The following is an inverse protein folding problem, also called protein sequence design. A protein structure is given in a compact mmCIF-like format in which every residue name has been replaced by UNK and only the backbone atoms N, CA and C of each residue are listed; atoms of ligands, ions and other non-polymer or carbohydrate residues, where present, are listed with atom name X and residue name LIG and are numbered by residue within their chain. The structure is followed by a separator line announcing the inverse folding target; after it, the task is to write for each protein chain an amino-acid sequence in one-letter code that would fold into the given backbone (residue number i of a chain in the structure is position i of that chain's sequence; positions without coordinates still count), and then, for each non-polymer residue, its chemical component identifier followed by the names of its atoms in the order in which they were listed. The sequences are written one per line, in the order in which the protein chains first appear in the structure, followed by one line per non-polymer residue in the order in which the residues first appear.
data_IF_972307446397
#
_entry.id   IF_972307446397
#
_cell.length_a   1.000
_cell.length_b   1.000
_cell.length_c   1.000
_cell.angle_alpha   90.00
_cell.angle_beta   90.00
_cell.angle_gamma   90.00
#
_symmetry.space_group_name_H-M   'P 1'
#
loop_
_entity.id
_entity.type
_entity.pdbx_description
1 polymer ?
#
# COMPACT_ATOMS: atom_id res chain seq x y z
N UNK A 1 -33.25 -43.69 -28.15
CA UNK A 1 -32.88 -42.71 -26.97
C UNK A 1 -31.22 -42.79 -26.97
N UNK A 2 -30.75 -41.39 -27.34
CA UNK A 2 -29.48 -41.61 -27.90
C UNK A 2 -28.49 -40.44 -26.79
N UNK A 3 -28.05 -41.00 -25.77
CA UNK A 3 -27.01 -40.74 -24.44
C UNK A 3 -25.92 -39.53 -25.22
N UNK A 4 -26.06 -38.03 -25.11
CA UNK A 4 -25.05 -37.05 -25.65
C UNK A 4 -23.70 -37.15 -24.82
N UNK A 5 -22.56 -37.89 -25.14
CA UNK A 5 -21.26 -37.65 -24.10
C UNK A 5 -20.67 -36.35 -24.27
N UNK A 6 -20.71 -35.53 -22.68
CA UNK A 6 -20.16 -33.98 -23.35
C UNK A 6 -18.71 -33.76 -23.35
N UNK A 7 -18.27 -33.14 -23.94
CA UNK A 7 -17.34 -32.07 -24.66
C UNK A 7 -16.47 -32.70 -23.74
N UNK A 8 -15.02 -33.63 -24.25
CA UNK A 8 -13.83 -34.13 -23.25
C UNK A 8 -12.71 -32.35 -22.85
N UNK A 9 -12.36 -32.13 -21.79
CA UNK A 9 -11.62 -31.38 -21.30
C UNK A 9 -10.33 -31.34 -22.29
N UNK A 10 -10.14 -30.53 -22.69
CA UNK A 10 -8.81 -30.61 -23.74
C UNK A 10 -7.97 -30.12 -22.38
N UNK A 11 -6.54 -31.81 -22.59
CA UNK A 11 -5.88 -31.78 -21.59
C UNK A 11 -4.50 -31.17 -22.60
N UNK A 12 -4.15 -29.46 -21.68
CA UNK A 12 -3.21 -28.86 -22.24
C UNK A 12 -2.07 -29.47 -21.66
N UNK A 13 -1.28 -30.17 -22.23
CA UNK A 13 -0.04 -31.05 -22.35
C UNK A 13 0.66 -30.00 -22.67
N UNK A 14 1.02 -28.69 -21.47
CA UNK A 14 2.28 -27.95 -22.27
C UNK A 14 3.24 -28.85 -21.69
N UNK A 15 4.45 -29.55 -22.75
CA UNK A 15 5.76 -29.77 -22.82
C UNK A 15 5.97 -28.16 -22.34
N UNK A 16 6.82 -28.05 -21.42
CA UNK A 16 7.52 -27.17 -20.73
C UNK A 16 9.26 -27.23 -21.33
N UNK A 17 8.62 -26.57 -22.42
CA UNK A 17 10.33 -26.48 -23.03
C UNK A 17 11.52 -25.81 -21.94
N UNK A 18 12.53 -26.78 -21.97
CA UNK A 18 13.42 -26.19 -20.96
C UNK A 18 14.00 -24.94 -21.21
N UNK A 19 13.83 -23.81 -20.65
CA UNK A 19 14.66 -22.43 -21.05
C UNK A 19 16.14 -22.37 -21.04
N UNK A 20 16.67 -22.46 -21.97
CA UNK A 20 18.38 -21.93 -21.77
C UNK A 20 18.75 -21.11 -20.96
N UNK A 21 17.85 -20.59 -20.10
CA UNK A 21 18.75 -19.63 -18.98
C UNK A 21 17.89 -19.75 -17.49
N UNK A 22 18.67 -19.75 -16.44
CA UNK A 22 17.95 -19.30 -15.27
C UNK A 22 16.86 -18.51 -14.92
N UNK A 23 15.87 -18.99 -14.22
CA UNK A 23 15.37 -17.85 -14.62
C UNK A 23 15.18 -17.54 -13.22
N UNK A 24 15.09 -16.12 -13.00
CA UNK A 24 15.15 -15.26 -11.53
C UNK A 24 14.32 -15.59 -10.92
N UNK A 25 14.43 -15.27 -9.09
CA UNK A 25 13.30 -15.06 -8.27
C UNK A 25 12.32 -14.06 -8.86
N UNK A 26 10.69 -14.40 -8.58
CA UNK A 26 9.82 -13.35 -8.90
C UNK A 26 9.23 -13.22 -7.70
N UNK A 27 8.86 -12.19 -7.29
CA UNK A 27 8.44 -11.82 -5.98
C UNK A 27 7.42 -10.47 -6.13
N UNK A 28 6.53 -10.30 -5.39
CA UNK A 28 5.85 -9.11 -5.05
C UNK A 28 6.04 -8.22 -3.74
N UNK A 29 5.92 -7.32 -3.18
CA UNK A 29 6.44 -6.21 -2.00
C UNK A 29 5.35 -5.51 -2.17
N UNK A 30 4.69 -5.46 -0.65
CA UNK A 30 3.59 -4.01 -0.57
C UNK A 30 4.12 -3.11 0.35
N UNK A 31 4.37 -2.09 0.54
CA UNK A 31 4.54 -0.98 1.03
C UNK A 31 3.03 -0.81 2.40
N UNK A 32 2.87 -0.77 2.77
CA UNK A 32 1.23 -0.82 3.72
C UNK A 32 1.25 0.31 4.15
N UNK A 33 1.02 1.11 4.19
CA UNK A 33 0.55 2.15 4.92
C UNK A 33 -0.77 2.86 5.60
N UNK A 34 -0.58 3.06 6.93
CA UNK A 34 -1.96 4.12 7.66
C UNK A 34 -1.64 5.27 8.94
N UNK A 35 -2.46 5.39 8.73
CA UNK A 35 -2.18 6.49 10.11
C UNK A 35 -2.35 6.18 11.50
N UNK A 36 -1.76 6.05 12.79
CA UNK A 36 -2.08 5.80 13.95
C UNK A 36 -1.32 6.58 14.71
N UNK A 37 -1.99 7.01 15.55
CA UNK A 37 -1.59 8.18 16.96
C UNK A 37 -1.09 9.54 16.25
N UNK A 38 -1.60 9.77 15.29
CA UNK A 38 -1.45 11.02 14.42
C UNK A 38 0.26 11.03 13.77
N UNK A 39 0.70 9.60 12.97
CA UNK A 39 1.65 9.22 12.92
C UNK A 39 1.48 8.46 11.79
N UNK A 40 2.54 8.49 10.68
CA UNK A 40 2.09 8.06 8.78
C UNK A 40 3.06 6.67 9.83
N UNK A 41 2.57 5.60 9.42
CA UNK A 41 3.12 4.33 9.78
C UNK A 41 3.26 2.84 8.86
N UNK A 42 4.17 2.60 8.74
CA UNK A 42 4.58 1.07 7.72
C UNK A 42 4.09 0.12 8.45
N UNK A 43 3.49 -1.11 8.04
CA UNK A 43 3.32 -2.31 8.72
C UNK A 43 4.35 -3.22 7.99
N UNK A 44 5.25 -4.35 8.84
CA UNK A 44 5.97 -4.39 8.45
C UNK A 44 6.15 -6.14 9.37
N UNK A 45 7.05 -7.00 8.75
CA UNK A 45 6.31 -8.43 8.98
C UNK A 45 8.25 -8.47 9.68
N UNK A 46 7.84 -9.72 11.04
CA UNK A 46 9.30 -10.28 11.09
C UNK A 46 9.29 -11.00 10.55
N UNK A 47 10.70 -11.61 9.91
CA UNK A 47 10.89 -12.92 9.17
C UNK A 47 11.46 -13.93 10.31
N UNK A 48 11.45 -15.09 9.88
CA UNK A 48 11.29 -16.35 10.96
C UNK A 48 12.44 -16.78 11.63
N UNK A 49 12.95 -16.74 12.42
CA UNK A 49 14.60 -17.52 12.70
C UNK A 49 15.00 -19.05 12.46
N UNK A 50 15.50 -18.87 11.52
CA UNK A 50 16.37 -20.13 11.24
C UNK A 50 17.41 -20.50 10.35
N UNK A 51 18.49 -21.48 10.21
CA UNK A 51 19.56 -21.30 9.41
C UNK A 51 19.42 -21.29 7.86
N UNK A 52 18.36 -21.68 7.33
CA UNK A 52 17.84 -21.25 6.01
C UNK A 52 17.49 -20.26 5.10
N UNK A 53 16.60 -19.32 6.31
CA UNK A 53 15.94 -17.75 6.23
C UNK A 53 17.23 -16.80 5.65
N UNK A 54 16.63 -16.14 4.50
CA UNK A 54 17.54 -14.80 4.31
C UNK A 54 17.24 -14.02 5.33
N UNK A 55 18.13 -13.29 6.06
CA UNK A 55 17.86 -12.53 6.55
C UNK A 55 16.81 -12.28 8.20
N UNK A 56 17.49 -13.98 8.71
CA UNK A 56 16.36 -14.65 10.04
C UNK A 56 16.44 -12.62 10.90
N UNK A 57 15.07 -13.12 11.81
CA UNK A 57 14.88 -12.02 12.59
C UNK A 57 15.03 -10.63 12.16
N UNK A 58 14.98 -10.56 11.06
CA UNK A 58 14.84 -8.87 10.46
C UNK A 58 13.39 -8.43 10.02
N UNK A 59 12.79 -7.17 10.29
CA UNK A 59 11.94 -7.21 9.64
C UNK A 59 11.61 -6.62 8.27
N UNK A 60 10.77 -6.96 7.22
CA UNK A 60 10.63 -6.97 6.07
C UNK A 60 9.49 -6.17 6.00
N UNK A 61 9.44 -5.57 4.36
CA UNK A 61 7.74 -5.27 3.84
C UNK A 61 7.02 -6.89 3.91
N UNK A 62 5.66 -6.47 4.07
CA UNK A 62 4.82 -7.94 3.21
C UNK A 62 5.28 -8.10 1.81
N UNK A 63 5.64 -9.48 1.92
CA UNK A 63 5.83 -9.89 -0.02
C UNK A 63 5.94 -11.13 0.14
N UNK A 64 6.40 -11.57 -0.87
CA UNK A 64 7.22 -13.41 -0.99
C UNK A 64 6.53 -13.39 -2.76
N UNK A 65 6.92 -14.69 -2.87
CA UNK A 65 7.15 -15.49 -3.81
C UNK A 65 5.62 -15.31 -4.90
N UNK A 66 5.46 -14.72 -6.39
CA UNK A 66 4.62 -15.16 -7.18
C UNK A 66 4.17 -16.45 -7.42
N UNK A 67 3.03 -16.90 -7.21
CA UNK A 67 2.68 -18.20 -7.50
C UNK A 67 1.46 -18.31 -8.69
N UNK A 68 2.37 -19.02 -9.63
CA UNK A 68 1.60 -18.82 -10.89
C UNK A 68 0.72 -19.68 -11.07
N UNK A 69 0.09 -20.59 -10.14
CA UNK A 69 -1.38 -21.28 -9.88
C UNK A 69 -2.24 -20.53 -9.41
N UNK A 70 -1.98 -19.49 -8.72
CA UNK A 70 -3.15 -18.41 -7.92
C UNK A 70 -2.97 -17.50 -8.43
N UNK A 71 -1.87 -16.63 -8.92
CA UNK A 71 -2.26 -15.28 -8.82
C UNK A 71 -2.03 -14.70 -10.60
N UNK A 72 -3.29 -14.75 -11.07
CA UNK A 72 -3.31 -14.23 -12.28
C UNK A 72 -2.26 -13.25 -12.97
N UNK A 73 -1.90 -12.34 -12.27
CA UNK A 73 -0.76 -11.23 -12.65
C UNK A 73 -0.30 -10.71 -11.47
N UNK A 74 0.62 -9.92 -11.54
CA UNK A 74 1.16 -9.13 -10.23
C UNK A 74 0.35 -8.34 -9.26
N UNK A 75 -0.79 -7.87 -10.02
CA UNK A 75 -1.30 -6.93 -9.04
C UNK A 75 -2.35 -8.08 -8.52
N UNK A 76 -2.93 -9.62 -8.78
CA UNK A 76 -3.24 -10.05 -7.76
C UNK A 76 -2.28 -11.07 -6.95
N UNK A 77 -1.35 -10.73 -7.16
CA UNK A 77 -0.31 -11.28 -6.20
C UNK A 77 -0.75 -9.86 -4.86
N UNK A 78 -0.22 -8.57 -5.64
CA UNK A 78 -0.15 -7.72 -4.74
C UNK A 78 -1.60 -7.62 -3.90
N UNK A 79 -2.54 -8.19 -4.16
CA UNK A 79 -3.75 -8.27 -3.77
C UNK A 79 -3.37 -9.19 -2.46
N UNK A 80 -3.41 -10.45 -2.97
CA UNK A 80 -3.36 -11.69 -2.20
C UNK A 80 -2.28 -11.28 -1.05
N UNK A 81 -1.21 -10.97 -1.47
CA UNK A 81 0.04 -10.59 -0.22
C UNK A 81 -0.86 -9.49 1.12
N UNK A 82 -1.36 -8.51 0.48
CA UNK A 82 -1.82 -7.56 1.08
C UNK A 82 -2.71 -8.14 2.28
N UNK A 83 -4.00 -8.78 1.72
CA UNK A 83 -4.81 -9.54 2.30
C UNK A 83 -4.11 -10.60 3.07
N UNK A 84 -3.34 -11.21 2.86
CA UNK A 84 -2.88 -12.41 3.81
C UNK A 84 -2.26 -11.79 5.27
N UNK A 85 -1.85 -10.46 5.76
CA UNK A 85 -1.59 -10.02 6.53
C UNK A 85 -2.36 -8.75 6.78
N UNK A 86 -3.44 -8.18 6.54
CA UNK A 86 -4.28 -7.56 6.52
C UNK A 86 -5.65 -7.58 7.26
N UNK A 87 -6.25 -8.40 6.21
CA UNK A 87 -7.47 -9.25 6.21
C UNK A 87 -8.13 -7.79 5.27
N UNK A 88 -7.52 -6.85 5.26
CA UNK A 88 -8.46 -5.62 4.14
C UNK A 88 -8.49 -6.29 3.11
N UNK A 89 -9.80 -5.79 2.28
CA UNK A 89 -10.44 -6.30 0.93
C UNK A 89 -11.08 -4.50 0.63
N UNK A 90 -10.01 -4.36 -0.82
CA UNK A 90 -10.36 -3.07 -1.38
C UNK A 90 -9.71 -2.29 -0.88
N UNK A 91 -8.69 -1.67 -0.49
CA UNK A 91 -7.75 -0.49 -0.47
C UNK A 91 -7.37 0.11 -1.33
N UNK A 92 -6.77 1.13 -1.54
CA UNK A 92 -5.91 1.64 -2.74
C UNK A 92 -4.97 1.04 -2.64
N UNK A 93 -4.79 0.50 -3.97
CA UNK A 93 -3.07 -0.06 -3.91
C UNK A 93 -2.25 0.54 -5.39
N UNK A 94 -1.34 0.72 -5.78
CA UNK A 94 -0.47 1.24 -6.83
C UNK A 94 0.76 1.10 -7.10
N UNK A 95 1.09 -0.28 -7.99
CA UNK A 95 2.55 0.00 -8.68
C UNK A 95 3.64 0.70 -7.94
N UNK A 96 4.45 0.88 -7.15
CA UNK A 96 5.71 2.17 -7.12
C UNK A 96 6.82 1.55 -8.12
N UNK A 97 7.26 0.28 -8.31
CA UNK A 97 8.50 0.24 -9.48
C UNK A 97 8.76 -1.32 -9.00
N UNK A 98 9.57 -1.81 -9.96
CA UNK A 98 10.80 -3.03 -9.71
C UNK A 98 12.05 -2.69 -9.43
N UNK A 99 12.28 -3.46 -8.66
CA UNK A 99 14.15 -3.66 -7.71
C UNK A 99 14.64 -5.03 -8.04
N UNK A 100 15.76 -5.15 -8.94
CA UNK A 100 16.55 -6.63 -8.90
C UNK A 100 17.74 -6.90 -9.48
N UNK A 101 18.45 -7.68 -8.33
CA UNK A 101 19.76 -7.35 -8.72
C UNK A 101 19.79 -8.70 -7.93
N UNK A 102 21.95 -9.46 -8.55
CA UNK A 102 22.27 -10.79 -7.81
C UNK A 102 22.48 -10.57 -6.07
N UNK A 103 22.23 -9.71 -5.87
CA UNK A 103 22.66 -9.12 -4.73
C UNK A 103 21.60 -8.92 -3.95
N UNK A 104 20.55 -8.88 -3.78
CA UNK A 104 19.48 -8.19 -3.32
C UNK A 104 18.51 -9.31 -2.43
N UNK A 105 18.92 -10.44 -2.78
CA UNK A 105 18.84 -12.22 -2.17
C UNK A 105 19.38 -12.84 -2.25
N UNK A 106 20.07 -13.57 -1.47
CA UNK A 106 21.26 -14.55 -1.50
C UNK A 106 21.26 -16.01 -2.00
N UNK A 107 20.15 -16.11 -2.18
CA UNK A 107 19.17 -17.57 -2.47
C UNK A 107 19.41 -17.47 -4.08
N UNK A 108 19.55 -16.26 -5.00
CA UNK A 108 19.91 -16.05 -6.14
C UNK A 108 19.82 -14.59 -6.52
N UNK A 109 19.78 -14.57 -8.07
CA UNK A 109 19.40 -13.71 -8.81
C UNK A 109 18.01 -13.49 -8.74
N UNK A 110 17.10 -12.19 -8.32
CA UNK A 110 16.16 -11.90 -7.61
C UNK A 110 15.73 -10.65 -8.42
N UNK A 111 14.25 -10.40 -8.51
CA UNK A 111 13.02 -9.26 -8.65
C UNK A 111 12.22 -8.97 -8.28
N UNK A 112 12.08 -7.73 -7.21
CA UNK A 112 10.52 -8.43 -6.97
C UNK A 112 9.86 -6.74 -7.86
N UNK A 113 8.42 -6.77 -7.70
CA UNK A 113 7.57 -5.60 -8.42
C UNK A 113 6.68 -5.04 -6.72
N UNK A 114 7.01 -3.63 -6.62
CA UNK A 114 6.71 -3.57 -5.50
C UNK A 114 5.47 -2.73 -5.70
N UNK A 115 4.44 -2.58 -5.02
CA UNK A 115 3.52 -2.13 -4.70
C UNK A 115 3.05 -1.14 -3.50
N UNK A 116 2.37 0.16 -3.10
CA UNK A 116 1.92 0.61 -2.12
C UNK A 116 0.59 0.49 -1.98
N UNK A 117 -0.05 0.54 -0.82
CA UNK A 117 -1.08 0.54 -0.03
C UNK A 117 -1.50 1.54 0.88
N UNK A 118 -2.79 2.25 0.97
CA UNK A 118 -3.31 3.14 1.87
C UNK A 118 -4.70 2.05 2.65
N UNK A 119 -4.72 2.07 3.83
CA UNK A 119 -5.40 1.84 4.43
C UNK A 119 -5.69 2.66 5.76
N UNK A 120 -7.14 2.91 6.34
CA UNK A 120 -7.97 3.28 7.55
C UNK A 120 -7.01 2.37 8.02
N UNK A 121 -6.85 2.68 9.66
CA UNK A 121 -6.68 1.94 10.72
C UNK A 121 -7.50 1.25 11.55
N UNK A 122 -8.89 1.80 11.15
CA UNK A 122 -9.49 1.10 12.29
C UNK A 122 -10.17 -0.63 11.32
N UNK A 123 -9.84 -0.72 10.33
CA UNK A 123 -9.91 -1.15 9.03
C UNK A 123 -9.14 -2.65 9.04
N UNK A 124 -7.66 -2.64 9.77
CA UNK A 124 -6.92 -3.37 10.04
C UNK A 124 -6.98 -4.78 10.79
N UNK A 125 -7.15 -5.63 10.58
CA UNK A 125 -6.84 -7.18 12.19
C UNK A 125 -5.33 -7.63 11.43
N UNK A 126 -4.26 -7.57 12.32
CA UNK A 126 -3.20 -8.03 12.04
C UNK A 126 -3.45 -9.54 12.00
N UNK A 127 -2.84 -10.17 10.69
CA UNK A 127 -2.59 -11.62 11.02
C UNK A 127 -1.34 -12.18 10.93
N UNK A 128 -0.67 -13.18 11.56
CA UNK A 128 0.04 -13.56 11.62
C UNK A 128 0.16 -14.75 10.36
N UNK A 129 0.84 -14.54 9.19
CA UNK A 129 0.89 -15.80 8.32
C UNK A 129 1.75 -16.47 8.64
N UNK A 130 2.02 -18.18 7.94
CA UNK A 130 2.93 -19.01 7.90
C UNK A 130 4.18 -18.25 7.72
N UNK A 131 4.65 -17.45 7.47
CA UNK A 131 5.90 -17.21 7.01
C UNK A 131 6.15 -15.89 7.45
N UNK A 132 5.64 -15.61 9.04
CA UNK A 132 5.79 -14.00 9.55
C UNK A 132 6.33 -14.40 11.33
N UNK A 133 7.24 -14.20 11.83
CA UNK A 133 7.60 -14.37 13.40
C UNK A 133 6.72 -13.66 14.09
N UNK A 134 6.58 -12.45 13.29
CA UNK A 134 5.39 -11.17 14.12
C UNK A 134 5.40 -10.24 12.86
N UNK A 135 3.95 -9.24 13.52
CA UNK A 135 3.70 -8.44 12.64
C UNK A 135 2.95 -7.08 13.29
N UNK A 136 4.24 -5.90 12.69
CA UNK A 136 3.85 -4.39 13.29
C UNK A 136 3.60 -3.82 12.79
N UNK A 137 3.22 -2.30 13.46
CA UNK A 137 2.96 -1.25 12.68
C UNK A 137 4.52 -0.18 13.19
N UNK A 138 5.00 0.16 12.33
CA UNK A 138 6.08 1.04 12.74
C UNK A 138 5.85 2.56 12.20
N UNK A 139 6.52 3.56 12.97
CA UNK A 139 6.60 4.94 12.58
C UNK A 139 7.36 4.80 11.28
N UNK A 140 7.13 5.61 10.11
CA UNK A 140 7.64 5.67 8.95
C UNK A 140 9.31 6.20 9.05
N UNK A 141 9.51 7.20 9.96
CA UNK A 141 10.52 7.81 10.33
C UNK A 141 11.56 6.64 11.10
N UNK A 142 11.05 6.43 11.75
CA UNK A 142 11.76 4.92 12.56
C UNK A 142 12.16 3.66 11.69
N UNK A 143 11.29 3.59 11.07
CA UNK A 143 11.83 2.31 10.07
C UNK A 143 12.99 2.63 8.94
N UNK A 144 12.56 4.06 8.58
CA UNK A 144 13.58 4.77 7.76
C UNK A 144 15.06 4.67 8.17
N UNK A 145 15.07 5.07 9.54
CA UNK A 145 16.96 5.76 10.32
C UNK A 145 17.25 4.83 11.35
N UNK A 146 15.98 3.97 11.90
CA UNK A 146 16.68 3.19 12.97
C UNK A 146 16.63 1.78 12.77
N UNK A 147 15.67 1.15 11.70
CA UNK A 147 15.24 -0.34 11.45
C UNK A 147 16.54 -0.41 10.29
N UNK A 148 16.88 -1.72 10.79
CA UNK A 148 18.07 -2.41 9.42
C UNK A 148 16.87 -3.36 8.87
N UNK A 149 15.97 -2.95 7.76
CA UNK A 149 15.41 -3.93 7.13
C UNK A 149 15.82 -4.99 6.23
N UNK A 150 15.55 -6.00 5.95
CA UNK A 150 15.49 -7.34 5.06
C UNK A 150 15.75 -7.32 3.94
N UNK A 151 16.25 -7.59 2.93
CA UNK A 151 17.03 -7.38 1.78
C UNK A 151 16.93 -5.78 1.29
N UNK A 152 16.65 -5.22 0.41
CA UNK A 152 16.94 -3.70 -0.53
C UNK A 152 15.40 -3.10 -0.17
N UNK A 153 14.42 -3.66 0.84
CA UNK A 153 13.28 -3.30 1.54
C UNK A 153 13.40 -1.61 2.25
N UNK A 154 14.80 -1.28 3.07
CA UNK A 154 14.72 0.19 2.98
C UNK A 154 14.37 1.10 2.13
N UNK A 155 15.26 0.87 0.79
CA UNK A 155 14.96 1.76 -0.33
C UNK A 155 13.84 1.45 -0.90
N UNK A 156 12.91 0.76 -0.98
CA UNK A 156 11.33 0.44 -1.55
C UNK A 156 11.09 1.21 -0.73
N UNK A 157 11.01 1.13 0.94
CA UNK A 157 10.25 1.95 1.62
C UNK A 157 10.26 3.63 1.38
N UNK A 158 11.70 3.67 1.24
CA UNK A 158 11.69 5.58 1.18
C UNK A 158 11.26 5.94 -0.34
N UNK A 159 11.41 5.11 -1.26
CA UNK A 159 10.87 5.49 -2.77
C UNK A 159 9.30 5.19 -2.45
N UNK A 160 8.64 4.34 -1.73
CA UNK A 160 7.25 4.87 -1.33
C UNK A 160 6.75 5.98 -0.73
N UNK A 161 7.48 6.37 0.19
CA UNK A 161 7.23 7.16 1.01
C UNK A 161 7.32 8.73 0.24
N UNK A 162 8.51 8.79 -0.82
CA UNK A 162 8.53 9.70 -1.39
C UNK A 162 7.97 10.13 -2.93
N UNK A 163 7.13 8.50 -3.21
CA UNK A 163 5.98 8.73 -3.95
C UNK A 163 4.58 8.96 -3.35
N UNK A 164 4.25 8.69 -2.51
CA UNK A 164 3.31 9.16 -1.64
C UNK A 164 3.28 10.72 -1.35
N UNK A 165 4.38 11.01 -0.54
CA UNK A 165 4.14 12.68 -0.40
C UNK A 165 4.37 13.14 -1.48
N UNK A 166 5.06 13.19 -2.50
CA UNK A 166 4.73 14.15 -3.93
C UNK A 166 3.64 13.78 -4.55
N UNK A 167 2.91 12.70 -4.58
CA UNK A 167 1.57 12.81 -4.83
C UNK A 167 0.51 13.41 -4.19
N UNK A 168 0.41 13.19 -2.89
CA UNK A 168 -0.22 13.93 -2.10
C UNK A 168 -0.52 15.72 -1.93
N UNK A 169 0.67 16.23 -3.05
CA UNK A 169 0.67 17.56 -3.17
C UNK A 169 -0.55 18.13 -3.98
N UNK A 170 -1.02 16.60 -5.13
CA UNK A 170 -1.71 17.23 -6.07
C UNK A 170 -3.06 15.77 -6.51
N UNK A 171 -3.25 15.37 -5.79
CA UNK A 171 -4.53 14.66 -5.65
C UNK A 171 -5.08 14.26 -3.98
N UNK A 172 -5.94 13.32 -4.19
CA UNK A 172 -7.35 13.08 -2.97
C UNK A 172 -6.60 11.81 -2.07
N UNK A 173 -5.42 11.25 -2.36
CA UNK A 173 -5.19 10.33 -1.52
C UNK A 173 -5.22 10.13 -0.12
N UNK A 174 -4.63 11.11 0.41
CA UNK A 174 -4.90 10.67 1.94
C UNK A 174 -6.27 10.82 2.54
N UNK A 175 -7.50 11.00 1.64
CA UNK A 175 -9.01 10.12 1.80
C UNK A 175 -8.64 8.77 2.49
N UNK A 176 -7.81 8.22 1.59
CA UNK A 176 -7.87 6.51 1.42
C UNK A 176 -7.52 5.91 2.52
N UNK A 177 -6.35 7.24 3.17
CA UNK A 177 -6.47 6.67 5.00
C UNK A 177 -7.30 6.44 6.14
N UNK A 178 -8.44 7.39 5.50
CA UNK A 178 -9.52 7.81 6.28
C UNK A 178 -10.92 6.86 6.45
N UNK A 179 -11.42 6.18 7.54
CA UNK A 179 -12.84 5.11 8.00
C UNK A 179 -14.08 6.40 6.68
N UNK A 180 -14.81 5.82 6.88
CA UNK A 180 -16.13 6.76 6.44
C UNK A 180 -17.20 6.68 6.89
N UNK A 181 -18.15 7.65 7.47
CA UNK A 181 -17.87 9.06 6.96
C UNK A 181 -16.46 9.77 7.73
N UNK A 182 -16.02 10.84 7.18
CA UNK A 182 -14.66 11.61 7.49
C UNK A 182 -15.13 13.03 7.45
N UNK A 183 -14.59 14.05 8.55
CA UNK A 183 -14.99 15.44 8.34
C UNK A 183 -13.60 15.97 7.44
N UNK A 184 -13.84 17.23 7.01
CA UNK A 184 -12.48 17.69 6.38
C UNK A 184 -11.83 18.49 7.28
N UNK A 185 -11.79 18.91 8.88
CA UNK A 185 -10.83 19.02 9.52
C UNK A 185 -9.80 17.95 9.89
N UNK A 186 -10.40 16.55 9.94
CA UNK A 186 -10.33 14.93 9.59
C UNK A 186 -9.29 14.89 8.03
N UNK A 187 -9.59 15.22 7.31
CA UNK A 187 -9.00 14.92 5.90
C UNK A 187 -7.70 15.96 5.94
N UNK A 188 -7.98 17.02 5.96
CA UNK A 188 -6.68 18.13 6.47
C UNK A 188 -5.87 17.59 6.92
N UNK A 189 -5.82 17.01 8.55
CA UNK A 189 -5.36 16.44 9.21
C UNK A 189 -4.26 15.43 8.86
N UNK A 190 -4.87 14.60 7.56
CA UNK A 190 -4.21 13.35 7.00
C UNK A 190 -3.48 14.10 6.11
N UNK A 191 -3.80 15.09 5.56
CA UNK A 191 -2.92 15.67 4.58
C UNK A 191 -1.68 16.13 5.07
N UNK A 192 -1.71 16.94 6.05
CA UNK A 192 -0.34 17.21 7.17
C UNK A 192 0.54 16.24 8.02
N UNK A 193 0.15 15.11 8.13
CA UNK A 193 0.94 14.37 8.88
C UNK A 193 1.55 13.55 7.12
N UNK A 194 1.12 13.17 6.38
CA UNK A 194 1.49 12.58 5.11
C UNK A 194 2.81 14.08 5.06
N UNK A 195 2.67 14.82 4.94
CA UNK A 195 3.59 16.02 4.01
C UNK A 195 4.40 16.67 5.01
N UNK A 196 4.11 16.29 6.47
CA UNK A 196 5.28 16.76 7.31
C UNK A 196 4.92 17.93 7.63
N UNK A 197 4.09 18.49 7.42
CA UNK A 197 4.09 20.72 7.29
C UNK A 197 2.57 20.59 7.07
N UNK A 198 1.90 21.92 7.70
CA UNK A 198 1.12 22.24 8.10
C UNK A 198 0.18 22.64 6.39
N UNK A 199 -0.96 22.66 6.61
CA UNK A 199 -1.70 23.11 5.25
C UNK A 199 -2.53 24.15 5.40
N UNK A 200 -2.91 25.47 4.90
CA UNK A 200 -3.75 26.29 5.33
C UNK A 200 -5.11 26.22 5.50
N UNK A 201 -5.83 26.28 6.10
CA UNK A 201 -7.00 25.87 6.42
C UNK A 201 -7.78 26.34 5.37
N UNK A 202 -8.20 27.37 5.08
CA UNK A 202 -8.85 28.33 4.14
C UNK A 202 -8.78 27.54 2.98
N UNK A 203 -7.45 27.95 2.06
CA UNK A 203 -7.76 27.38 0.83
C UNK A 203 -7.36 26.26 1.05
N UNK A 204 -7.15 25.02 1.66
CA UNK A 204 -7.09 23.83 2.08
C UNK A 204 -8.92 23.30 1.79
N UNK A 205 -10.01 23.58 2.43
CA UNK A 205 -11.30 23.77 2.47
C UNK A 205 -11.81 24.07 1.30
N UNK A 206 -11.83 25.56 0.45
CA UNK A 206 -12.41 25.73 -0.46
C UNK A 206 -11.43 24.67 -2.08
N UNK A 207 -10.36 23.81 -1.62
CA UNK A 207 -10.06 23.37 -2.68
C UNK A 207 -10.64 22.00 -3.02
N UNK A 208 -10.85 21.69 -1.28
CA UNK A 208 -11.38 20.09 -1.32
C UNK A 208 -13.05 20.09 -1.94
N UNK A 209 -14.04 20.65 -1.77
CA UNK A 209 -14.93 21.66 -1.89
C UNK A 209 -15.06 21.74 -3.60
N UNK A 210 -14.29 22.29 -3.84
CA UNK A 210 -13.94 22.79 -5.51
C UNK A 210 -13.96 21.31 -6.70
N UNK A 211 -12.95 20.51 -5.88
CA UNK A 211 -12.42 19.19 -6.66
C UNK A 211 -13.69 18.03 -6.82
N UNK A 212 -14.61 18.23 -6.38
CA UNK A 212 -16.13 17.46 -6.03
C UNK A 212 -16.10 16.00 -6.35
N UNK A 213 -14.73 15.87 -5.66
CA UNK A 213 -14.81 14.19 -5.24
C UNK A 213 -15.00 13.44 -4.04
N UNK A 214 -16.13 14.46 -3.20
CA UNK A 214 -16.69 14.14 -2.05
C UNK A 214 -18.23 14.20 -2.03
N UNK A 215 -19.11 13.40 -1.39
CA UNK A 215 -20.40 13.36 -1.02
C UNK A 215 -20.35 13.87 0.52
N UNK A 216 -21.67 14.57 0.67
CA UNK A 216 -22.20 15.14 1.88
C UNK A 216 -22.98 13.81 2.18
N UNK A 217 -22.55 13.33 3.69
CA UNK A 217 -23.67 12.27 4.23
C UNK A 217 -24.27 13.07 5.75
N UNK A 218 -24.72 14.22 5.64
CA UNK A 218 -25.07 14.80 7.03
C UNK A 218 -23.81 15.29 7.93
N UNK A 219 -24.96 15.27 9.33
CA UNK A 219 -23.83 15.60 10.43
C UNK A 219 -23.19 14.22 11.14
N UNK A 220 -22.32 14.12 11.65
CA UNK A 220 -21.43 13.11 12.37
C UNK A 220 -20.64 14.14 13.60
N UNK A 221 -20.26 13.15 14.57
CA UNK A 221 -19.88 13.40 15.56
C UNK A 221 -17.91 14.13 14.82
N UNK A 222 -17.84 15.02 15.45
CA UNK A 222 -16.74 15.63 15.18
C UNK A 222 -15.21 15.73 15.76
N UNK A 223 -14.56 15.68 15.67
CA UNK A 223 -13.36 15.64 16.70
C UNK A 223 -13.23 16.11 17.71
N UNK A 224 -14.57 17.11 17.96
CA UNK A 224 -14.40 18.06 19.57
C UNK A 224 -16.17 18.03 20.15
N UNK A 225 -16.44 16.61 19.97
CA UNK A 225 -17.67 16.19 20.18
C UNK A 225 -18.86 17.54 19.62
N UNK A 226 -18.73 18.25 18.73
CA UNK A 226 -19.36 19.37 17.91
C UNK A 226 -19.99 18.52 16.33
N UNK A 227 -21.26 18.82 16.14
CA UNK A 227 -21.80 18.02 14.90
C UNK A 227 -20.77 18.72 13.68
N UNK A 228 -20.61 18.06 13.13
CA UNK A 228 -19.87 18.87 12.08
C UNK A 228 -20.56 17.93 10.72
N UNK A 229 -20.29 18.20 9.20
CA UNK A 229 -20.21 18.23 8.16
C UNK A 229 -19.67 16.79 7.92
N UNK A 230 -20.55 15.29 7.68
CA UNK A 230 -19.23 14.07 7.00
C UNK A 230 -19.48 13.85 5.67
N UNK A 231 -18.60 13.56 4.88
CA UNK A 231 -18.04 13.28 3.89
C UNK A 231 -17.40 11.74 3.34
N UNK A 232 -17.96 11.04 2.38
CA UNK A 232 -17.76 10.08 1.88
C UNK A 232 -16.90 10.31 0.42
N UNK A 233 -16.10 9.41 -0.12
CA UNK A 233 -15.33 9.33 -1.54
C UNK A 233 -16.86 8.90 -2.29
N UNK A 234 -17.05 9.66 -3.80
CA UNK A 234 -17.93 9.35 -4.36
C UNK A 234 -16.79 8.01 -5.36
N UNK A 235 -16.14 7.74 -5.26
CA UNK A 235 -14.79 6.96 -6.28
C UNK A 235 -13.79 6.42 -4.82
N UNK A 236 -13.86 5.40 -4.47
CA UNK A 236 -12.19 4.88 -4.12
C UNK A 236 -11.43 4.12 -5.15
N UNK A 237 -11.85 3.67 -6.38
CA UNK A 237 -11.31 3.06 -6.67
C UNK A 237 -9.76 4.10 -7.60
N UNK A 238 -10.09 5.21 -7.47
CA UNK A 238 -9.13 6.23 -7.80
C UNK A 238 -9.03 7.20 -7.07
N UNK A 239 -7.71 7.90 -7.05
CA UNK A 239 -7.61 9.28 -6.88
C UNK A 239 -8.32 10.37 -8.14
N UNK A 240 -8.60 11.33 -6.79
CA UNK A 240 -9.13 12.53 -7.85
C UNK A 240 -7.44 13.62 -8.19
N UNK A 241 -7.21 13.58 -9.23
CA UNK A 241 -6.51 14.91 -9.63
C UNK A 241 -6.49 16.52 -9.42
N UNK A 242 -5.90 17.21 -8.64
CA UNK A 242 -5.97 18.39 -8.50
C UNK A 242 -5.47 19.11 -9.40
N UNK A 243 -5.80 20.50 -10.41
CA UNK A 243 -5.01 21.40 -10.99
C UNK A 243 -3.56 21.90 -10.40
N UNK A 244 -3.71 22.22 -9.51
CA UNK A 244 -2.36 22.66 -8.98
C UNK A 244 -2.35 22.40 -7.50
N UNK A 245 -0.68 22.16 -7.08
CA UNK A 245 -0.22 21.44 -6.06
C UNK A 245 -0.29 22.40 -4.27
N UNK A 246 -0.33 22.11 -3.32
CA UNK A 246 -0.36 22.58 -2.00
C UNK A 246 1.02 22.67 -1.57
N UNK A 247 1.93 23.53 -2.71
CA UNK A 247 3.55 23.62 -2.49
C UNK A 247 2.88 25.30 -2.44
N UNK A 248 3.67 25.77 -1.32
CA UNK A 248 3.80 27.54 -1.16
C UNK A 248 4.37 27.98 -2.07
N UNK A 249 3.66 29.22 -2.32
CA UNK A 249 4.16 30.23 -3.65
C UNK A 249 5.87 30.54 -3.10
N UNK A 250 6.32 30.18 -3.43
CA UNK A 250 7.74 30.33 -3.23
C UNK A 250 7.86 32.25 -3.88
N UNK A 251 7.73 32.71 -3.27
CA UNK A 251 7.59 34.58 -3.37
C UNK A 251 9.38 34.44 -4.09
N UNK A 252 9.78 34.38 -5.34
CA UNK A 252 11.29 34.59 -5.45
C UNK A 252 10.80 35.87 -5.66
N UNK A 253 12.26 36.41 -4.79
CA UNK A 253 12.22 38.30 -4.78
C UNK A 253 12.47 39.09 -6.22
#
# INVERSE_FOLDING_TARGET
MARKNPPGALARSTTQRALPHRLPLATVDVVIFSVIDESLQVLLVKRPAGPDEPFPNLWALPGGFVDVERDADLLACAWRKLGEKTGVVSPYLEQLGSWGSAGRDPRGWSATHAYFALIPDRDVVLEQGANAADVSWFPVERALTRSKLAFDHAEILKAAVDRLRGKVEYTSLPAFLLSEPFTLPQLQRMYEIVLGRPVDKSGFRTRMLAADFLDEVGYVDGPSNRPAIGYRLRDRQAPTLFPRTFSPRTNEP
#
